data_IF_158890599271
#
_entry.id   IF_158890599271
#
_cell.length_a   1.000
_cell.length_b   1.000
_cell.length_c   1.000
_cell.angle_alpha   90.00
_cell.angle_beta   90.00
_cell.angle_gamma   90.00
#
_symmetry.space_group_name_H-M   'P 1'
#
loop_
_entity.id
_entity.type
_entity.pdbx_description
1 polymer ?
#
# COMPACT_ATOMS: atom_id res chain seq x y z
N UNK A 1 -30.07 21.48 47.74
CA UNK A 1 -28.83 21.14 47.44
C UNK A 1 -28.44 21.11 46.18
N UNK A 2 -28.29 22.24 45.16
CA UNK A 2 -28.27 22.63 43.81
C UNK A 2 -26.72 23.07 43.69
N UNK A 3 -25.88 22.45 43.73
CA UNK A 3 -24.38 22.80 43.66
C UNK A 3 -23.63 21.44 43.11
N UNK A 4 -23.60 21.53 41.79
CA UNK A 4 -22.53 19.87 41.93
C UNK A 4 -22.59 19.81 39.83
N UNK A 5 -23.64 20.47 39.21
CA UNK A 5 -23.44 20.00 37.74
C UNK A 5 -23.18 20.96 36.85
N UNK A 6 -22.39 21.88 37.10
CA UNK A 6 -21.84 23.20 36.68
C UNK A 6 -20.64 22.91 36.17
N UNK A 7 -19.44 21.97 36.66
CA UNK A 7 -18.39 21.98 36.64
C UNK A 7 -17.97 20.97 35.06
N UNK A 8 -19.11 20.44 34.51
CA UNK A 8 -18.98 19.25 33.33
C UNK A 8 -18.95 19.57 32.24
N UNK A 9 -19.39 21.33 31.82
CA UNK A 9 -20.16 22.14 30.67
C UNK A 9 -18.87 22.73 30.06
N UNK A 10 -17.41 23.12 31.14
CA UNK A 10 -16.59 23.86 30.18
C UNK A 10 -15.42 23.57 29.50
N UNK A 11 -15.64 22.61 28.46
CA UNK A 11 -14.95 22.04 27.68
C UNK A 11 -15.34 22.31 26.12
N UNK A 12 -16.47 22.75 25.99
CA UNK A 12 -17.41 22.82 24.87
C UNK A 12 -16.99 24.17 24.04
N UNK A 13 -16.61 25.02 24.31
CA UNK A 13 -16.18 26.21 23.71
C UNK A 13 -15.28 25.93 22.67
N UNK A 14 -14.36 25.09 22.48
CA UNK A 14 -13.07 25.01 21.41
C UNK A 14 -13.17 23.83 20.53
N UNK A 15 -14.51 23.32 20.67
CA UNK A 15 -14.60 22.47 19.07
C UNK A 15 -14.84 22.65 17.98
N UNK A 16 -14.30 22.38 16.80
CA UNK A 16 -14.60 22.92 15.36
C UNK A 16 -16.11 22.59 15.00
N UNK A 17 -16.93 23.56 14.35
CA UNK A 17 -17.57 23.02 13.45
C UNK A 17 -17.84 21.90 12.54
N UNK A 18 -16.74 21.36 12.47
CA UNK A 18 -16.87 19.52 12.18
C UNK A 18 -17.28 18.62 13.15
N UNK A 19 -16.72 19.04 14.16
CA UNK A 19 -16.56 18.32 15.35
C UNK A 19 -18.39 18.34 16.29
N UNK A 20 -18.78 19.61 16.11
CA UNK A 20 -20.30 19.82 16.92
C UNK A 20 -20.77 19.12 15.57
N UNK A 21 -20.94 19.61 14.30
CA UNK A 21 -22.15 18.69 13.30
C UNK A 21 -21.81 17.06 14.04
N UNK A 22 -20.68 16.22 14.02
CA UNK A 22 -20.35 15.17 14.10
C UNK A 22 -21.09 14.75 15.77
N UNK A 23 -21.14 15.54 16.51
CA UNK A 23 -21.89 15.33 17.73
C UNK A 23 -23.21 15.53 17.54
N UNK A 24 -23.76 16.24 17.05
CA UNK A 24 -25.10 16.33 16.83
C UNK A 24 -25.69 15.19 15.72
N UNK A 25 -25.14 15.11 14.73
CA UNK A 25 -25.47 13.78 14.66
C UNK A 25 -25.19 12.11 15.66
N UNK A 26 -24.26 12.37 15.78
CA UNK A 26 -24.18 11.30 17.01
C UNK A 26 -25.30 11.24 18.39
N UNK A 27 -25.70 12.47 18.92
CA UNK A 27 -26.80 12.67 19.62
C UNK A 27 -27.85 11.99 19.22
N UNK A 28 -28.21 12.52 17.94
CA UNK A 28 -29.50 11.74 17.31
C UNK A 28 -29.78 10.49 16.98
N UNK A 29 -28.72 9.94 16.83
CA UNK A 29 -28.39 8.54 17.07
C UNK A 29 -28.47 7.71 17.40
N UNK A 30 -28.16 8.41 19.37
CA UNK A 30 -28.37 7.79 20.32
C UNK A 30 -29.79 7.70 20.78
N UNK A 31 -30.57 9.13 20.76
CA UNK A 31 -32.24 8.98 21.01
C UNK A 31 -33.10 8.05 19.63
N UNK A 32 -32.19 8.06 18.88
CA UNK A 32 -33.10 6.88 18.05
C UNK A 32 -32.97 5.71 18.62
N UNK A 33 -32.13 4.91 19.04
CA UNK A 33 -32.16 3.46 19.51
C UNK A 33 -31.89 3.31 20.65
N UNK A 34 -31.94 4.67 21.76
CA UNK A 34 -32.64 4.63 23.12
C UNK A 34 -33.35 3.04 24.05
N UNK A 35 -34.32 3.84 23.60
CA UNK A 35 -35.44 2.11 23.66
C UNK A 35 -35.45 0.89 23.48
N UNK A 36 -34.52 0.86 22.25
CA UNK A 36 -34.12 -0.59 22.06
C UNK A 36 -32.87 -0.57 22.37
N UNK A 37 -31.84 0.09 23.16
CA UNK A 37 -30.75 -0.78 24.21
C UNK A 37 -31.28 -0.94 25.63
N UNK A 38 -31.91 -0.18 25.94
CA UNK A 38 -32.64 -0.33 27.05
C UNK A 38 -34.11 -1.77 27.10
N UNK A 39 -34.52 -1.84 26.01
CA UNK A 39 -35.30 -3.14 25.78
C UNK A 39 -34.07 -4.70 25.33
N UNK A 40 -33.10 -4.02 24.67
CA UNK A 40 -31.96 -4.99 24.53
C UNK A 40 -31.40 -5.46 25.90
N UNK A 41 -30.75 -4.62 26.75
CA UNK A 41 -30.28 -4.57 28.19
C UNK A 41 -31.11 -5.80 28.96
N UNK A 42 -32.42 -5.30 29.24
CA UNK A 42 -33.36 -5.44 30.13
C UNK A 42 -34.41 -6.97 29.49
N UNK A 43 -34.15 -7.28 28.46
CA UNK A 43 -34.93 -8.19 28.21
C UNK A 43 -34.23 -9.54 27.59
N UNK A 44 -34.82 -10.55 28.22
CA UNK A 44 -34.20 -12.10 27.04
C UNK A 44 -35.06 -11.82 25.40
N UNK A 45 -35.39 -10.58 24.97
CA UNK A 45 -35.94 -10.44 23.56
C UNK A 45 -35.03 -10.25 22.67
N UNK A 46 -35.24 -11.89 21.44
CA UNK A 46 -34.08 -12.03 20.09
C UNK A 46 -34.16 -10.24 19.71
N UNK A 47 -33.20 -10.32 18.76
CA UNK A 47 -32.78 -8.86 18.31
C UNK A 47 -34.09 -8.28 17.58
N UNK A 48 -34.29 -9.47 16.97
CA UNK A 48 -35.64 -9.50 16.05
C UNK A 48 -36.79 -8.69 16.04
N UNK A 49 -37.25 -9.27 17.51
CA UNK A 49 -38.54 -8.90 18.08
C UNK A 49 -38.27 -7.15 18.54
N UNK A 50 -37.01 -7.11 19.15
CA UNK A 50 -36.75 -5.68 19.59
C UNK A 50 -36.88 -4.66 18.57
N UNK A 51 -36.11 -5.02 17.74
CA UNK A 51 -36.29 -4.06 15.98
C UNK A 51 -37.33 -3.23 15.43
N UNK A 52 -38.55 -4.59 15.54
CA UNK A 52 -39.88 -4.85 14.68
C UNK A 52 -40.74 -3.71 16.02
N UNK A 53 -40.52 -3.96 17.69
CA UNK A 53 -41.30 -2.97 18.86
C UNK A 53 -40.78 -1.85 18.50
N UNK A 54 -39.03 -1.35 18.77
CA UNK A 54 -38.75 -0.11 18.87
C UNK A 54 -38.64 0.38 16.99
N UNK A 55 -39.64 -0.30 16.25
CA UNK A 55 -39.70 0.11 14.47
C UNK A 55 -38.02 0.78 13.93
N UNK A 56 -37.37 0.38 14.47
CA UNK A 56 -35.81 0.08 13.57
C UNK A 56 -35.47 -1.14 12.33
N UNK A 57 -34.31 -0.50 11.61
CA UNK A 57 -34.11 -2.01 11.05
C UNK A 57 -33.24 -2.59 12.13
N UNK A 58 -33.44 -3.96 11.85
CA UNK A 58 -32.70 -4.95 12.51
C UNK A 58 -31.24 -4.95 12.33
N UNK A 59 -30.72 -4.74 10.76
CA UNK A 59 -29.44 -4.05 10.39
C UNK A 59 -28.69 -3.15 11.01
N UNK A 60 -29.74 -2.29 11.30
CA UNK A 60 -29.39 -0.68 11.97
C UNK A 60 -28.88 -0.97 13.34
N UNK A 61 -29.92 -1.73 14.25
CA UNK A 61 -29.89 -1.98 15.40
C UNK A 61 -28.38 -2.59 15.68
N UNK A 62 -28.63 -3.60 14.78
CA UNK A 62 -27.31 -4.84 15.60
C UNK A 62 -25.83 -4.42 15.22
N UNK A 63 -25.76 -3.21 14.06
CA UNK A 63 -24.37 -2.60 13.21
C UNK A 63 -24.09 -0.85 15.05
N UNK A 64 -25.68 -0.54 15.34
CA UNK A 64 -25.20 0.04 16.46
C UNK A 64 -24.69 -0.11 17.90
N UNK A 65 -25.42 -0.99 18.12
CA UNK A 65 -25.22 -2.21 19.17
C UNK A 65 -23.65 -2.62 19.37
N UNK A 66 -23.39 -2.70 18.38
CA UNK A 66 -21.91 -3.69 17.93
C UNK A 66 -20.88 -2.74 17.83
N UNK A 67 -21.50 -1.23 17.56
CA UNK A 67 -20.44 0.28 17.30
C UNK A 67 -20.19 1.04 18.98
N UNK A 68 -21.71 0.83 19.80
CA UNK A 68 -21.67 1.71 20.81
C UNK A 68 -21.47 0.78 21.99
N UNK A 69 -22.44 -0.13 21.88
CA UNK A 69 -22.76 -0.70 23.31
C UNK A 69 -22.73 -2.02 23.22
N UNK A 70 -21.52 -2.54 22.92
CA UNK A 70 -20.56 -3.91 22.54
C UNK A 70 -20.32 -4.50 23.75
N UNK A 71 -20.23 -4.16 24.93
CA UNK A 71 -20.35 -4.95 26.04
C UNK A 71 -21.92 -5.34 26.50
N UNK A 72 -22.88 -4.63 26.09
CA UNK A 72 -24.09 -5.30 26.27
C UNK A 72 -24.36 -6.46 25.40
N UNK A 73 -23.69 -6.46 24.15
CA UNK A 73 -23.39 -7.85 23.22
C UNK A 73 -22.85 -8.86 24.15
N UNK A 74 -21.53 -8.74 24.51
CA UNK A 74 -21.08 -9.71 25.14
C UNK A 74 -21.46 -10.06 26.69
N UNK A 75 -21.85 -8.79 27.65
CA UNK A 75 -22.61 -9.72 28.89
C UNK A 75 -23.98 -10.57 28.21
N UNK A 76 -24.98 -10.18 27.28
CA UNK A 76 -26.09 -11.44 26.62
C UNK A 76 -25.30 -12.22 26.00
N UNK A 77 -24.37 -12.56 25.59
CA UNK A 77 -23.61 -13.63 25.51
C UNK A 77 -22.47 -14.62 26.53
N UNK A 78 -22.71 -13.95 27.84
CA UNK A 78 -21.70 -14.63 28.65
C UNK A 78 -20.41 -15.04 28.46
N UNK A 79 -19.90 -13.51 28.00
CA UNK A 79 -18.75 -13.38 28.01
C UNK A 79 -17.93 -12.19 28.29
N UNK A 80 -17.10 -13.08 29.45
CA UNK A 80 -16.22 -12.10 30.49
C UNK A 80 -15.29 -11.06 29.73
N UNK A 81 -15.32 -10.28 29.78
CA UNK A 81 -14.42 -8.94 29.56
C UNK A 81 -13.08 -8.52 30.54
N UNK A 82 -12.92 -8.81 31.68
CA UNK A 82 -11.79 -9.04 32.50
C UNK A 82 -10.71 -7.93 31.91
N UNK A 83 -11.11 -6.49 32.29
CA UNK A 83 -10.22 -5.36 32.13
C UNK A 83 -9.87 -5.00 30.70
N UNK A 84 -10.05 -5.25 29.33
CA UNK A 84 -10.05 -5.48 28.26
C UNK A 84 -10.89 -4.48 27.49
N UNK A 85 -10.64 -4.01 26.42
CA UNK A 85 -11.51 -3.34 25.81
C UNK A 85 -12.50 -4.28 24.88
N UNK A 86 -14.07 -3.89 25.28
CA UNK A 86 -15.00 -4.45 24.52
C UNK A 86 -14.81 -4.62 23.46
N UNK A 87 -14.04 -3.80 22.25
CA UNK A 87 -14.02 -3.61 21.12
C UNK A 87 -13.02 -4.97 20.37
N UNK A 88 -11.79 -5.00 21.15
CA UNK A 88 -11.29 -5.89 21.05
C UNK A 88 -11.51 -7.76 21.30
N UNK A 89 -12.30 -7.55 22.03
CA UNK A 89 -13.39 -8.95 22.15
C UNK A 89 -13.77 -9.30 21.07
N UNK A 90 -13.92 -10.97 20.84
CA UNK A 90 -14.10 -11.36 19.60
C UNK A 90 -15.71 -12.04 20.02
N UNK A 91 -16.49 -11.38 19.21
CA UNK A 91 -17.95 -12.12 19.67
C UNK A 91 -18.03 -13.63 19.34
N UNK A 92 -17.21 -13.99 18.10
CA UNK A 92 -17.26 -15.02 17.80
C UNK A 92 -15.81 -15.80 17.72
N UNK A 93 -15.20 -16.60 18.29
CA UNK A 93 -13.70 -17.09 18.18
C UNK A 93 -13.91 -18.03 16.67
N UNK A 94 -12.72 -17.84 15.36
CA UNK A 94 -12.44 -18.20 14.86
C UNK A 94 -12.13 -19.68 15.29
N UNK A 95 -13.33 -20.88 14.39
CA UNK A 95 -13.00 -22.03 14.45
C UNK A 95 -13.88 -22.74 15.55
N UNK A 96 -14.37 -21.59 16.56
CA UNK A 96 -15.25 -22.37 17.43
C UNK A 96 -16.57 -21.78 17.62
N UNK A 97 -17.41 -23.10 18.37
CA UNK A 97 -18.76 -22.68 17.58
C UNK A 97 -19.67 -21.61 18.39
N UNK A 98 -20.66 -21.13 17.32
CA UNK A 98 -21.42 -20.19 17.77
C UNK A 98 -22.18 -20.16 19.48
N UNK A 99 -22.30 -19.48 20.01
CA UNK A 99 -22.63 -19.58 21.47
C UNK A 99 -24.17 -20.20 21.44
N UNK A 100 -25.17 -19.72 19.86
CA UNK A 100 -26.31 -20.32 19.91
C UNK A 100 -26.14 -21.48 19.67
N UNK A 101 -25.47 -22.08 18.45
CA UNK A 101 -25.13 -23.58 18.24
C UNK A 101 -25.05 -24.55 18.98
N UNK A 102 -23.88 -24.32 20.22
CA UNK A 102 -23.19 -24.45 21.81
C UNK A 102 -24.33 -24.74 22.30
N UNK A 103 -25.33 -24.22 22.82
CA UNK A 103 -26.36 -24.27 23.47
C UNK A 103 -27.53 -25.31 22.95
N UNK A 104 -27.30 -25.10 21.55
CA UNK A 104 -28.27 -26.18 21.01
C UNK A 104 -27.84 -27.43 20.76
N UNK A 105 -26.79 -28.01 20.71
CA UNK A 105 -26.18 -28.77 20.40
C UNK A 105 -25.11 -29.72 21.97
N UNK A 106 -24.94 -28.93 22.95
CA UNK A 106 -24.29 -29.00 24.12
C UNK A 106 -24.42 -30.68 24.79
N UNK A 107 -25.55 -30.84 24.92
CA UNK A 107 -26.79 -31.70 25.67
C UNK A 107 -26.27 -33.20 24.78
N UNK A 108 -26.94 -33.01 23.35
CA UNK A 108 -26.33 -34.33 22.42
C UNK A 108 -25.15 -34.42 22.29
N UNK A 109 -24.28 -33.68 21.56
CA UNK A 109 -22.73 -33.85 22.20
C UNK A 109 -22.25 -34.57 22.74
N UNK A 110 -22.71 -33.92 24.65
CA UNK A 110 -22.73 -34.91 25.84
C UNK A 110 -23.03 -36.29 25.79
N UNK A 111 -24.13 -36.46 25.06
CA UNK A 111 -24.44 -38.01 24.92
C UNK A 111 -24.02 -38.77 24.58
N UNK A 112 -23.29 -37.99 23.25
CA UNK A 112 -22.66 -38.93 22.40
C UNK A 112 -21.18 -39.31 22.71
N UNK A 113 -20.46 -38.53 23.77
CA UNK A 113 -19.47 -38.74 24.54
C UNK A 113 -19.88 -39.69 25.97
N UNK A 114 -21.09 -39.59 26.42
CA UNK A 114 -21.44 -40.79 27.27
C UNK A 114 -21.32 -42.34 26.83
N UNK A 115 -20.85 -43.22 27.23
CA UNK A 115 -21.21 -44.73 27.27
C UNK A 115 -22.58 -45.33 27.28
N UNK A 116 -23.66 -44.12 28.25
CA UNK A 116 -24.98 -45.07 28.64
C UNK A 116 -25.25 -44.70 27.46
N UNK A 117 -25.34 -43.86 26.22
CA UNK A 117 -26.14 -43.90 25.12
C UNK A 117 -25.44 -44.65 23.65
N UNK A 118 -23.97 -45.48 24.22
CA UNK A 118 -23.28 -45.71 23.09
C UNK A 118 -24.12 -46.87 22.04
N UNK A 119 -25.14 -47.45 22.31
CA UNK A 119 -25.96 -48.32 21.74
C UNK A 119 -26.77 -47.56 20.26
N UNK A 120 -27.09 -45.95 21.12
CA UNK A 120 -27.78 -45.63 19.83
C UNK A 120 -27.05 -44.80 18.95
N UNK A 121 -27.44 -45.09 17.89
CA UNK A 121 -27.01 -43.79 16.67
C UNK A 121 -26.95 -42.37 16.74
N UNK A 122 -26.19 -41.81 16.28
CA UNK A 122 -25.98 -40.20 16.21
C UNK A 122 -27.17 -39.78 15.91
N UNK A 123 -27.95 -40.42 15.04
CA UNK A 123 -29.25 -39.75 14.91
C UNK A 123 -30.67 -39.92 15.85
N UNK A 124 -30.14 -41.18 16.34
CA UNK A 124 -31.09 -41.61 17.24
C UNK A 124 -30.77 -40.84 18.44
N UNK A 125 -29.66 -40.74 18.90
CA UNK A 125 -29.05 -39.33 19.98
C UNK A 125 -30.01 -38.49 19.49
N UNK A 126 -29.68 -37.99 18.17
CA UNK A 126 -30.04 -36.31 17.80
C UNK A 126 -31.96 -36.29 18.00
N UNK A 127 -32.48 -37.72 17.90
CA UNK A 127 -33.62 -37.77 17.91
C UNK A 127 -34.26 -37.36 19.31
N UNK A 128 -33.53 -37.73 20.19
CA UNK A 128 -33.68 -37.61 22.12
C UNK A 128 -33.23 -36.44 22.35
N UNK A 129 -32.84 -35.83 21.98
CA UNK A 129 -32.23 -34.24 22.31
C UNK A 129 -33.54 -33.07 21.22
N UNK A 130 -34.35 -33.72 20.64
CA UNK A 130 -35.02 -32.58 19.99
C UNK A 130 -34.00 -32.17 18.92
N UNK A 131 -32.86 -32.70 18.46
CA UNK A 131 -32.34 -31.85 17.61
C UNK A 131 -31.95 -32.85 16.04
N UNK A 132 -31.68 -32.06 14.64
CA UNK A 132 -31.69 -32.47 13.21
C UNK A 132 -30.45 -33.66 13.38
N UNK A 133 -30.28 -35.15 13.20
CA UNK A 133 -29.27 -35.79 12.84
C UNK A 133 -27.80 -35.28 12.61
N UNK A 134 -27.86 -35.05 10.95
CA UNK A 134 -27.32 -34.65 10.14
C UNK A 134 -26.30 -33.33 10.36
N UNK A 135 -27.02 -32.38 10.75
CA UNK A 135 -26.92 -31.12 11.91
C UNK A 135 -25.91 -31.15 12.77
N UNK A 136 -26.31 -32.24 13.97
CA UNK A 136 -24.82 -32.91 14.72
C UNK A 136 -24.03 -33.18 14.27
N UNK A 137 -24.13 -34.14 13.55
CA UNK A 137 -23.22 -34.67 12.85
C UNK A 137 -21.64 -33.95 12.27
N UNK A 138 -22.67 -32.72 11.44
CA UNK A 138 -21.73 -31.82 10.92
C UNK A 138 -21.21 -30.83 12.02
N UNK A 139 -21.93 -30.69 13.09
CA UNK A 139 -21.25 -29.96 14.50
C UNK A 139 -20.18 -30.58 14.82
N UNK A 140 -20.60 -32.00 15.05
CA UNK A 140 -18.71 -32.71 15.75
C UNK A 140 -18.23 -32.96 15.01
N UNK A 141 -18.07 -33.13 13.14
CA UNK A 141 -17.09 -33.32 12.90
C UNK A 141 -16.50 -32.00 12.40
N UNK A 142 -16.77 -30.90 12.70
CA UNK A 142 -16.35 -29.34 12.76
C UNK A 142 -15.22 -29.03 13.76
N UNK A 143 -15.93 -29.22 15.25
CA UNK A 143 -15.55 -28.85 16.93
C UNK A 143 -15.46 -29.95 17.91
N UNK A 144 -15.91 -31.48 17.07
CA UNK A 144 -15.23 -32.43 18.53
C UNK A 144 -14.78 -33.66 17.29
N UNK A 145 -13.84 -33.79 16.12
CA UNK A 145 -13.34 -34.84 15.31
C UNK A 145 -13.14 -35.90 16.17
N UNK A 146 -12.47 -35.92 17.55
CA UNK A 146 -12.53 -37.40 18.10
C UNK A 146 -13.62 -37.88 18.76
N UNK A 147 -15.37 -37.71 18.78
CA UNK A 147 -15.84 -38.18 19.46
C UNK A 147 -16.59 -38.93 18.38
N UNK A 148 -17.26 -38.70 17.34
CA UNK A 148 -16.89 -39.11 16.29
C UNK A 148 -16.29 -40.92 15.64
N UNK A 149 -14.67 -40.39 15.94
CA UNK A 149 -13.84 -41.42 15.52
C UNK A 149 -14.39 -42.51 17.17
N UNK A 150 -14.26 -41.81 17.62
CA UNK A 150 -14.08 -42.97 19.25
C UNK A 150 -15.17 -43.89 19.66
N UNK A 151 -16.31 -42.98 19.54
CA UNK A 151 -17.46 -43.71 19.64
C UNK A 151 -17.94 -44.63 18.17
N UNK A 152 -17.45 -44.50 17.30
CA UNK A 152 -17.33 -45.62 16.36
C UNK A 152 -16.44 -46.93 16.65
N UNK A 153 -15.09 -46.66 16.51
CA UNK A 153 -14.87 -47.59 17.65
C UNK A 153 -14.71 -48.27 18.67
N UNK A 154 -15.59 -47.96 19.53
CA UNK A 154 -16.05 -48.26 21.34
C UNK A 154 -17.15 -49.12 20.42
N UNK A 155 -18.31 -48.72 19.30
CA UNK A 155 -19.30 -49.68 18.99
C UNK A 155 -18.60 -50.63 18.09
N UNK A 156 -18.06 -50.77 17.60
CA UNK A 156 -16.70 -51.74 16.63
C UNK A 156 -16.33 -53.02 17.61
N UNK A 157 -15.97 -52.67 18.69
CA UNK A 157 -15.16 -53.41 19.58
C UNK A 157 -16.51 -54.08 20.17
N UNK A 158 -17.34 -53.50 20.98
CA UNK A 158 -18.81 -53.79 21.13
C UNK A 158 -19.88 -55.09 20.51
N UNK A 159 -19.30 -54.65 19.06
CA UNK A 159 -20.26 -55.82 18.19
C UNK A 159 -21.85 -54.98 17.53
N UNK A 160 -21.33 -54.26 18.34
CA UNK A 160 -22.84 -52.73 18.11
C UNK A 160 -22.56 -51.65 16.53
N UNK A 161 -21.72 -51.92 16.50
CA UNK A 161 -21.12 -51.55 14.97
C UNK A 161 -22.19 -51.46 13.56
N UNK A 162 -22.84 -50.65 13.45
CA UNK A 162 -24.06 -50.90 12.22
C UNK A 162 -23.14 -50.48 10.70
N UNK A 163 -22.02 -50.93 10.96
CA UNK A 163 -21.39 -51.18 9.63
C UNK A 163 -21.07 -50.11 8.69
N UNK A 164 -21.92 -49.17 8.93
CA UNK A 164 -22.06 -47.47 7.89
C UNK A 164 -20.63 -47.19 7.59
N UNK A 165 -20.30 -47.01 6.39
CA UNK A 165 -19.34 -45.99 6.16
C UNK A 165 -19.15 -44.73 6.92
N UNK A 166 -18.29 -44.79 8.17
CA UNK A 166 -17.97 -42.68 8.08
C UNK A 166 -16.61 -42.26 8.25
N UNK A 167 -16.74 -41.25 7.56
CA UNK A 167 -15.62 -40.39 6.75
C UNK A 167 -15.43 -39.82 5.53
N UNK A 168 -14.47 -39.70 4.80
CA UNK A 168 -15.21 -39.28 3.06
C UNK A 168 -14.70 -40.33 2.59
N UNK A 169 -16.50 -40.31 1.91
CA UNK A 169 -16.38 -41.64 0.93
C UNK A 169 -15.36 -41.74 0.03
N UNK A 170 -14.96 -42.66 -0.40
CA UNK A 170 -13.91 -43.03 -1.45
C UNK A 170 -14.71 -42.22 -3.03
N UNK A 171 -15.52 -42.40 -3.18
CA UNK A 171 -15.73 -41.33 -4.39
C UNK A 171 -16.32 -40.05 -4.15
N UNK A 172 -16.22 -39.30 -2.99
CA UNK A 172 -15.99 -38.02 -2.84
C UNK A 172 -14.97 -37.64 -2.78
N UNK A 173 -13.54 -38.56 -2.44
CA UNK A 173 -12.30 -38.24 -1.75
C UNK A 173 -12.20 -37.63 -3.90
N UNK A 174 -12.28 -38.87 -4.40
CA UNK A 174 -11.91 -38.36 -6.21
C UNK A 174 -12.37 -37.55 -6.59
N UNK A 175 -13.77 -37.38 -6.24
CA UNK A 175 -14.26 -36.65 -6.64
C UNK A 175 -13.98 -34.55 -6.71
N UNK A 176 -13.29 -35.05 -5.26
CA UNK A 176 -12.86 -33.36 -4.60
C UNK A 176 -11.17 -33.34 -5.13
N UNK A 177 -10.39 -34.60 -4.99
CA UNK A 177 -9.07 -34.58 -5.37
C UNK A 177 -8.16 -33.48 -6.03
N UNK A 178 -8.76 -33.27 -7.49
CA UNK A 178 -8.40 -32.62 -8.18
C UNK A 178 -8.42 -30.88 -7.46
N UNK A 179 -9.83 -30.84 -7.31
CA UNK A 179 -10.31 -28.98 -6.64
C UNK A 179 -9.46 -28.78 -5.29
N UNK A 180 -9.19 -30.07 -4.65
CA UNK A 180 -8.18 -30.05 -3.30
C UNK A 180 -7.10 -29.52 -3.39
N UNK A 181 -5.97 -30.52 -4.93
CA UNK A 181 -4.58 -29.76 -5.08
C UNK A 181 -4.78 -28.49 -6.01
N UNK A 182 -5.41 -28.14 -6.73
CA UNK A 182 -5.98 -26.56 -7.30
C UNK A 182 -6.15 -25.81 -6.24
N UNK A 183 -6.61 -25.82 -5.19
CA UNK A 183 -6.76 -24.72 -3.89
C UNK A 183 -5.58 -25.12 -3.14
N UNK A 184 -4.31 -26.11 -3.10
CA UNK A 184 -3.15 -26.06 -2.52
C UNK A 184 -2.09 -25.14 -3.66
N UNK A 185 -2.30 -25.47 -4.32
CA UNK A 185 -0.71 -25.53 -5.94
C UNK A 185 -1.42 -23.53 -6.00
N UNK A 186 -2.57 -23.39 -6.34
CA UNK A 186 -2.92 -22.08 -6.66
C UNK A 186 -3.31 -21.33 -5.98
N UNK A 187 -3.68 -19.99 -6.11
CA UNK A 187 -3.93 -18.86 -5.59
C UNK A 187 -5.15 -18.62 -6.17
N UNK A 188 -5.88 -19.31 -6.44
CA UNK A 188 -7.64 -19.23 -6.69
C UNK A 188 -8.56 -18.97 -5.80
N UNK A 189 -9.54 -19.18 -5.57
CA UNK A 189 -10.64 -18.91 -4.05
C UNK A 189 -11.51 -20.43 -4.96
N UNK A 190 -12.51 -20.92 -3.59
CA UNK A 190 -13.28 -21.95 -3.78
C UNK A 190 -14.29 -21.62 -4.77
N UNK A 191 -14.90 -20.91 -4.88
CA UNK A 191 -15.79 -20.44 -6.33
C UNK A 191 -15.23 -20.69 -7.58
N UNK A 192 -14.17 -19.92 -8.04
CA UNK A 192 -13.29 -20.51 -9.13
C UNK A 192 -13.43 -21.73 -9.29
N UNK A 193 -12.29 -22.67 -8.24
CA UNK A 193 -12.11 -23.76 -8.37
C UNK A 193 -13.35 -24.59 -8.44
N UNK A 194 -14.43 -24.46 -8.25
CA UNK A 194 -15.60 -25.14 -8.17
C UNK A 194 -15.94 -25.08 -9.55
N UNK A 195 -15.65 -23.78 -10.37
CA UNK A 195 -16.10 -23.94 -11.52
C UNK A 195 -14.90 -24.61 -12.54
N UNK A 196 -14.16 -24.44 -12.43
CA UNK A 196 -12.92 -25.07 -13.27
C UNK A 196 -13.01 -26.97 -12.99
N UNK A 197 -13.40 -26.99 -11.70
CA UNK A 197 -13.26 -28.41 -11.75
C UNK A 197 -14.94 -29.63 -11.38
N UNK A 198 -16.09 -28.32 -12.09
CA UNK A 198 -17.32 -28.66 -12.41
C UNK A 198 -17.82 -29.25 -11.01
N UNK A 199 -17.57 -28.97 -9.90
CA UNK A 199 -18.11 -29.14 -8.67
C UNK A 199 -18.84 -28.25 -8.29
N UNK A 200 -19.94 -28.82 -6.84
CA UNK A 200 -20.58 -28.12 -6.30
C UNK A 200 -19.91 -26.79 -5.01
N UNK A 201 -20.05 -25.83 -5.20
CA UNK A 201 -19.27 -24.91 -4.08
C UNK A 201 -19.66 -25.26 -2.96
N UNK A 202 -20.97 -25.28 -2.67
CA UNK A 202 -21.35 -25.81 -1.58
C UNK A 202 -20.50 -27.04 -1.26
N UNK A 203 -20.62 -28.71 -1.60
CA UNK A 203 -20.26 -29.80 -1.59
C UNK A 203 -18.54 -29.51 -1.21
N UNK A 204 -17.70 -28.73 -2.24
CA UNK A 204 -16.26 -28.47 -1.94
C UNK A 204 -15.99 -27.65 -0.77
N UNK A 205 -16.90 -26.30 -0.50
CA UNK A 205 -16.53 -25.62 0.81
C UNK A 205 -16.84 -26.67 1.92
N UNK A 206 -17.20 -27.29 2.17
CA UNK A 206 -17.75 -28.55 3.27
C UNK A 206 -16.72 -30.06 3.08
N UNK A 207 -16.31 -30.36 2.20
CA UNK A 207 -15.57 -30.85 2.18
C UNK A 207 -14.11 -30.71 3.03
N UNK A 208 -13.51 -29.22 2.09
CA UNK A 208 -12.15 -28.83 2.51
C UNK A 208 -12.62 -28.33 4.17
N UNK A 209 -13.60 -27.78 4.36
CA UNK A 209 -13.79 -27.64 6.19
C UNK A 209 -13.35 -29.09 6.87
N UNK A 210 -14.29 -29.98 6.44
CA UNK A 210 -14.45 -31.15 6.88
C UNK A 210 -12.84 -32.30 7.70
N UNK A 211 -12.19 -32.44 5.77
CA UNK A 211 -10.94 -33.13 5.89
C UNK A 211 -9.94 -32.15 5.34
N UNK A 212 -9.97 -31.16 5.02
CA UNK A 212 -9.09 -30.11 4.74
C UNK A 212 -8.87 -28.91 5.39
N UNK A 213 -9.24 -29.20 6.53
CA UNK A 213 -8.63 -28.24 7.96
C UNK A 213 -7.38 -27.13 7.79
N UNK A 214 -6.35 -27.57 7.82
CA UNK A 214 -4.91 -27.29 7.71
C UNK A 214 -4.83 -26.33 6.37
N UNK A 215 -5.73 -26.65 5.28
CA UNK A 215 -5.26 -25.91 4.10
C UNK A 215 -5.97 -24.62 4.17
N UNK A 216 -7.20 -24.49 4.51
CA UNK A 216 -7.50 -23.53 5.28
C UNK A 216 -7.37 -22.44 6.15
N UNK A 217 -6.51 -23.20 6.99
CA UNK A 217 -6.06 -22.74 7.94
C UNK A 217 -5.10 -22.04 7.38
N UNK A 218 -3.97 -22.51 6.41
CA UNK A 218 -2.64 -21.78 5.89
C UNK A 218 -2.85 -20.58 4.99
N UNK A 219 -4.01 -21.18 4.04
CA UNK A 219 -4.60 -19.99 3.02
C UNK A 219 -5.47 -18.55 3.89
N UNK A 220 -6.01 -18.79 5.63
CA UNK A 220 -5.93 -17.56 6.41
C UNK A 220 -4.95 -16.77 6.90
N UNK A 221 -4.03 -18.02 7.39
CA UNK A 221 -2.85 -17.09 7.59
C UNK A 221 -1.85 -16.24 6.52
N UNK A 222 -2.13 -16.71 5.40
CA UNK A 222 -1.65 -15.74 4.50
C UNK A 222 -2.48 -14.42 3.70
N UNK A 223 -3.24 -14.50 3.87
CA UNK A 223 -4.51 -13.49 3.45
C UNK A 223 -4.72 -12.86 4.77
N UNK A 224 -4.56 -13.41 6.25
CA UNK A 224 -4.04 -11.98 7.35
C UNK A 224 -2.76 -11.66 6.93
N UNK A 225 -1.67 -11.98 6.48
CA UNK A 225 0.21 -11.86 6.12
C UNK A 225 -0.09 -10.31 5.19
N UNK A 226 -1.42 -10.81 4.23
CA UNK A 226 -1.25 -9.99 3.14
C UNK A 226 -2.21 -8.77 2.95
N UNK A 227 -3.14 -8.70 4.08
CA UNK A 227 -3.69 -7.37 4.77
C UNK A 227 -2.54 -6.35 4.68
N UNK A 228 -1.50 -6.28 5.08
CA UNK A 228 -0.49 -4.60 5.26
C UNK A 228 -0.27 -4.11 3.38
N UNK A 229 0.37 -5.70 3.04
CA UNK A 229 0.82 -5.35 1.84
C UNK A 229 0.40 -5.51 0.57
N UNK A 230 -0.89 -4.68 -0.49
CA UNK A 230 -1.27 -4.64 -1.52
C UNK A 230 -0.44 -4.71 -2.72
N UNK A 231 0.35 -6.10 -2.55
CA UNK A 231 1.42 -5.88 -3.99
C UNK A 231 0.48 -6.43 -4.76
N UNK A 232 0.54 -6.19 -6.10
CA UNK A 232 0.02 -6.61 -7.42
C UNK A 232 0.72 -8.02 -7.62
N UNK A 233 -0.51 -8.49 -7.83
CA UNK A 233 -0.06 -10.01 -8.27
C UNK A 233 -0.33 -10.86 -7.30
N UNK A 234 0.06 -10.40 -6.05
CA UNK A 234 -0.11 -11.21 -4.67
C UNK A 234 -1.84 -11.38 -4.29
N UNK A 235 -2.20 -12.49 -3.57
CA UNK A 235 -3.35 -12.37 -2.77
C UNK A 235 -3.16 -11.32 -1.57
N UNK A 236 -4.72 -11.11 -1.45
CA UNK A 236 -5.13 -9.62 -0.89
C UNK A 236 -5.76 -10.18 0.65
N UNK A 237 -6.14 -9.18 1.42
CA UNK A 237 -6.54 -9.65 2.86
C UNK A 237 -7.82 -10.39 2.24
N UNK A 238 -8.30 -9.69 1.39
CA UNK A 238 -10.10 -10.48 0.94
C UNK A 238 -10.16 -11.92 0.20
N UNK A 239 -8.44 -12.32 -0.10
CA UNK A 239 -8.57 -13.66 -0.89
C UNK A 239 -8.29 -13.95 -2.08
N UNK A 240 -8.58 -12.77 -2.98
CA UNK A 240 -8.54 -12.21 -4.49
C UNK A 240 -7.36 -11.83 -4.44
N UNK A 241 -6.30 -12.20 -5.79
CA UNK A 241 -5.23 -11.72 -6.32
C UNK A 241 -5.14 -9.93 -6.59
N UNK A 242 -4.93 -9.12 -6.24
CA UNK A 242 -4.33 -7.64 -6.00
C UNK A 242 -4.29 -7.57 -7.96
N UNK A 243 -5.48 -7.07 -8.54
CA UNK A 243 -4.78 -7.02 -10.27
C UNK A 243 -6.28 -6.09 -10.11
N UNK A 244 -5.80 -5.28 -11.37
CA UNK A 244 -7.00 -4.26 -11.47
C UNK A 244 -8.03 -5.04 -12.47
N UNK A 245 -9.30 -4.19 -12.73
CA UNK A 245 -10.02 -5.49 -13.13
C UNK A 245 -10.56 -4.98 -14.64
N UNK A 246 -10.26 -5.87 -15.69
CA UNK A 246 -10.40 -6.17 -17.26
C UNK A 246 -11.15 -4.84 -17.62
N UNK A 247 -12.04 -4.56 -17.43
CA UNK A 247 -12.91 -3.10 -17.83
C UNK A 247 -11.46 -1.86 -18.06
N UNK A 248 -11.14 -1.80 -16.27
CA UNK A 248 -10.25 -0.95 -15.78
C UNK A 248 -9.23 -0.64 -16.60
N UNK A 249 -8.88 -2.04 -17.50
CA UNK A 249 -6.96 -1.97 -17.86
C UNK A 249 -7.74 -1.30 -19.26
N UNK A 250 -8.56 -2.21 -20.06
CA UNK A 250 -9.18 -0.84 -21.29
C UNK A 250 -9.50 0.05 -21.57
N UNK A 251 -9.97 0.47 -20.37
CA UNK A 251 -10.49 1.64 -20.18
C UNK A 251 -9.17 3.19 -20.48
N UNK A 252 -7.90 2.52 -19.66
CA UNK A 252 -6.80 3.23 -19.36
C UNK A 252 -5.76 2.57 -20.38
N UNK A 253 -6.00 1.86 -21.37
CA UNK A 253 -4.89 1.26 -22.22
C UNK A 253 -4.10 2.05 -22.66
N UNK A 254 -5.20 2.62 -23.97
CA UNK A 254 -4.10 4.09 -24.84
C UNK A 254 -3.76 4.93 -24.16
N UNK A 255 -4.04 5.55 -23.05
CA UNK A 255 -3.39 6.59 -22.05
C UNK A 255 -2.30 5.81 -21.21
N UNK A 256 -2.16 4.46 -21.02
CA UNK A 256 -0.38 4.11 -20.19
C UNK A 256 -0.25 3.75 -21.52
N UNK A 257 0.02 3.47 -22.81
CA UNK A 257 0.39 3.16 -23.71
C UNK A 257 1.19 4.57 -23.71
N UNK A 258 0.77 5.86 -24.00
CA UNK A 258 1.04 7.16 -24.33
C UNK A 258 2.05 7.39 -23.15
N UNK A 259 1.92 6.74 -22.17
CA UNK A 259 2.37 7.08 -21.01
C UNK A 259 4.32 6.63 -20.88
N UNK A 260 3.88 4.99 -21.18
CA UNK A 260 5.18 4.84 -21.47
C UNK A 260 6.23 4.97 -22.67
N UNK A 261 5.53 5.66 -23.76
CA UNK A 261 6.11 5.63 -24.94
C UNK A 261 6.26 7.04 -25.79
N UNK A 262 5.68 8.55 -24.64
CA UNK A 262 5.93 9.19 -24.79
C UNK A 262 6.06 10.51 -23.83
N UNK A 263 7.25 11.35 -23.75
CA UNK A 263 7.59 12.62 -23.02
C UNK A 263 6.22 13.09 -22.38
N UNK A 264 4.97 13.02 -23.19
CA UNK A 264 3.52 13.90 -22.58
C UNK A 264 3.61 14.08 -21.10
N UNK A 265 2.91 15.27 -20.89
CA UNK A 265 2.82 15.30 -19.39
C UNK A 265 1.49 14.35 -19.13
N UNK A 266 1.04 13.76 -18.08
CA UNK A 266 -0.18 13.15 -17.45
C UNK A 266 -1.44 14.30 -18.20
N UNK A 267 -1.39 14.98 -17.94
CA UNK A 267 -2.11 16.44 -18.59
C UNK A 267 -2.79 16.36 -19.75
N UNK A 268 -1.92 15.83 -20.78
CA UNK A 268 -1.71 16.15 -21.68
C UNK A 268 -2.10 14.64 -22.76
N UNK A 269 -1.58 14.10 -21.93
CA UNK A 269 -2.40 12.14 -22.09
C UNK A 269 -3.65 12.24 -22.27
N UNK A 270 -3.89 12.88 -20.74
CA UNK A 270 -5.68 12.57 -20.56
C UNK A 270 -6.49 13.33 -21.60
N UNK A 271 -5.85 14.90 -22.03
CA UNK A 271 -6.52 15.50 -23.03
C UNK A 271 -6.60 14.88 -24.41
N UNK A 272 -5.47 13.78 -24.67
CA UNK A 272 -5.67 13.29 -25.94
C UNK A 272 -6.78 12.04 -25.84
N UNK A 273 -7.21 11.56 -24.59
CA UNK A 273 -7.45 10.13 -24.72
C UNK A 273 -8.80 10.62 -24.45
N UNK A 274 -9.02 11.33 -23.49
CA UNK A 274 -10.40 11.84 -22.91
C UNK A 274 -10.65 11.24 -21.69
N UNK A 275 -9.79 10.23 -20.89
CA UNK A 275 -10.25 9.99 -19.70
C UNK A 275 -9.80 10.94 -18.77
N UNK A 276 -10.79 10.62 -17.81
CA UNK A 276 -10.40 11.37 -15.99
C UNK A 276 -9.00 11.77 -15.88
N UNK A 277 -8.13 13.11 -15.37
CA UNK A 277 -7.23 13.02 -14.88
C UNK A 277 -7.02 12.53 -13.57
N UNK A 278 -8.03 12.19 -12.26
CA UNK A 278 -7.83 12.40 -11.31
C UNK A 278 -8.02 10.51 -11.72
N UNK A 279 -8.35 10.06 -12.33
CA UNK A 279 -8.93 8.43 -12.17
C UNK A 279 -7.83 7.55 -12.74
N UNK A 280 -6.80 8.35 -13.89
CA UNK A 280 -5.61 7.62 -14.65
C UNK A 280 -4.48 7.73 -13.35
N UNK A 281 -4.49 9.27 -12.82
CA UNK A 281 -3.80 9.53 -11.94
C UNK A 281 -3.67 8.17 -10.89
N UNK A 282 -4.49 7.75 -10.07
CA UNK A 282 -5.03 7.09 -9.39
C UNK A 282 -4.42 5.36 -9.99
N UNK A 283 -5.11 5.19 -11.06
CA UNK A 283 -4.91 3.72 -12.10
C UNK A 283 -3.37 3.90 -11.70
N UNK A 284 -2.38 4.56 -12.43
CA UNK A 284 -0.70 4.60 -12.74
C UNK A 284 -0.21 4.44 -10.91
N UNK A 285 -0.91 5.30 -10.14
CA UNK A 285 -0.88 5.22 -8.73
C UNK A 285 -0.61 3.67 -8.20
N UNK A 286 -1.90 3.09 -8.61
CA UNK A 286 -2.00 1.82 -7.86
C UNK A 286 -1.61 0.48 -8.30
N UNK A 287 -1.16 0.63 -9.69
CA UNK A 287 -1.43 -0.39 -10.46
C UNK A 287 0.02 -0.42 -11.24
N UNK A 288 0.64 1.17 -11.66
CA UNK A 288 2.00 0.91 -12.57
C UNK A 288 3.08 1.72 -11.81
N UNK A 289 3.08 1.71 -10.26
CA UNK A 289 3.77 2.57 -9.76
C UNK A 289 5.48 1.90 -10.27
N UNK A 290 5.81 1.00 -10.99
CA UNK A 290 7.13 0.70 -12.07
C UNK A 290 7.30 1.90 -12.69
N UNK A 291 6.24 2.24 -13.58
CA UNK A 291 5.79 3.06 -14.50
C UNK A 291 6.17 4.60 -14.11
N UNK A 292 5.88 4.76 -13.26
CA UNK A 292 5.87 5.41 -12.21
C UNK A 292 7.55 6.27 -11.77
N UNK A 293 8.67 4.80 -11.14
CA UNK A 293 9.51 5.28 -10.78
C UNK A 293 10.48 5.77 -12.07
N UNK A 294 10.19 4.73 -13.26
CA UNK A 294 10.86 4.78 -14.41
C UNK A 294 10.76 5.91 -15.20
N UNK A 295 9.89 6.68 -15.37
CA UNK A 295 9.55 8.22 -15.38
C UNK A 295 10.35 9.07 -14.64
N UNK A 296 10.11 8.74 -13.58
CA UNK A 296 11.50 9.73 -12.09
C UNK A 296 12.63 9.36 -12.19
N UNK A 297 13.16 8.30 -12.94
CA UNK A 297 14.99 8.08 -13.38
C UNK A 297 14.99 7.45 -12.23
N UNK A 298 14.39 6.23 -11.66
CA UNK A 298 14.68 5.29 -10.82
C UNK A 298 14.60 4.16 -11.16
N UNK A 299 15.22 3.21 -10.79
CA UNK A 299 15.76 1.86 -11.50
C UNK A 299 14.94 1.33 -11.57
N UNK A 300 14.60 0.44 -12.83
CA UNK A 300 13.34 -0.72 -13.23
C UNK A 300 13.49 -1.65 -11.99
N UNK A 301 12.28 -1.96 -11.27
CA UNK A 301 11.74 -2.62 -10.17
C UNK A 301 10.72 -3.05 -10.80
N UNK A 302 10.04 -4.20 -10.66
CA UNK A 302 8.70 -4.65 -10.58
C UNK A 302 8.25 -4.56 -9.59
N UNK A 303 7.03 -4.02 -9.79
CA UNK A 303 5.96 -3.44 -8.46
C UNK A 303 5.40 -5.09 -8.21
N UNK A 304 5.17 -6.25 -8.67
CA UNK A 304 4.68 -8.01 -8.32
C UNK A 304 5.74 -7.93 -7.21
N UNK A 305 7.03 -7.71 -7.22
CA UNK A 305 7.96 -8.00 -5.74
C UNK A 305 7.83 -7.65 -4.55
N UNK A 306 8.10 -6.27 -4.72
CA UNK A 306 7.98 -5.60 -3.95
C UNK A 306 7.13 -3.98 -4.29
N UNK A 307 6.80 -3.70 -2.77
CA UNK A 307 5.95 -1.96 -2.85
C UNK A 307 6.99 -1.03 -3.23
N UNK A 308 6.40 -0.49 -3.91
CA UNK A 308 7.22 0.60 -4.37
C UNK A 308 6.62 2.29 -3.34
N UNK A 309 7.72 3.22 -2.50
CA UNK A 309 7.14 4.28 -2.41
C UNK A 309 8.04 5.47 -2.92
N UNK A 310 6.59 6.06 -3.87
CA UNK A 310 6.94 6.78 -4.40
C UNK A 310 7.44 8.18 -4.00
N UNK A 311 7.01 8.05 -2.35
CA UNK A 311 7.19 9.78 -1.71
C UNK A 311 8.58 9.50 -1.47
N UNK A 312 9.94 8.98 -1.52
CA UNK A 312 11.29 8.68 -0.74
C UNK A 312 11.61 9.09 -2.61
N UNK A 313 11.42 8.91 -3.35
CA UNK A 313 12.30 8.88 -4.86
C UNK A 313 12.18 10.30 -5.58
N UNK A 314 13.08 10.79 -5.55
CA UNK A 314 13.42 12.25 -6.07
C UNK A 314 12.03 12.08 -7.20
N UNK A 315 11.58 13.05 -8.01
CA UNK A 315 10.63 13.13 -9.17
C UNK A 315 11.20 14.17 -10.27
N UNK A 316 11.68 13.35 -11.30
CA UNK A 316 11.81 13.54 -12.30
C UNK A 316 11.44 13.26 -13.73
N UNK A 317 10.84 14.43 -14.13
CA UNK A 317 9.72 14.85 -15.61
C UNK A 317 10.65 14.56 -16.72
N UNK A 318 10.18 14.03 -17.24
CA UNK A 318 10.31 13.42 -18.65
C UNK A 318 10.25 14.40 -19.46
N UNK A 319 9.50 15.27 -19.48
CA UNK A 319 8.95 16.68 -19.90
C UNK A 319 10.02 17.58 -20.07
N UNK A 320 10.43 17.80 -18.53
CA UNK A 320 11.76 18.23 -18.49
C UNK A 320 12.90 18.17 -18.69
N UNK A 321 13.13 16.51 -18.99
CA UNK A 321 14.75 16.18 -19.63
C UNK A 321 14.83 16.40 -21.11
N UNK A 322 13.28 15.96 -21.94
CA UNK A 322 13.08 16.24 -22.98
C UNK A 322 13.37 17.70 -23.63
N UNK A 323 12.77 18.88 -22.87
CA UNK A 323 12.81 20.39 -22.90
C UNK A 323 14.45 20.68 -23.32
N UNK A 324 15.20 20.41 -22.12
CA UNK A 324 16.45 20.52 -22.20
C UNK A 324 17.52 19.93 -22.72
N UNK A 325 17.15 18.56 -23.59
CA UNK A 325 17.81 17.64 -24.33
C UNK A 325 18.79 18.28 -25.66
N UNK A 326 18.16 18.74 -26.38
CA UNK A 326 18.86 19.48 -27.15
C UNK A 326 19.70 20.96 -26.74
N UNK A 327 19.55 21.58 -25.96
CA UNK A 327 20.23 22.51 -25.48
C UNK A 327 21.54 21.88 -24.92
N UNK A 328 21.59 20.79 -23.52
CA UNK A 328 22.72 20.14 -23.29
C UNK A 328 23.38 19.52 -24.53
N UNK A 329 22.40 18.91 -25.38
CA UNK A 329 23.38 17.84 -26.58
C UNK A 329 24.19 18.89 -27.45
N UNK A 330 24.15 20.12 -27.53
CA UNK A 330 25.06 21.14 -28.28
C UNK A 330 25.60 21.67 -27.24
N UNK A 331 25.63 21.81 -25.94
CA UNK A 331 26.50 21.93 -25.10
C UNK A 331 28.08 21.01 -24.89
N UNK A 332 27.49 19.81 -24.90
CA UNK A 332 28.64 18.47 -25.04
C UNK A 332 29.11 18.80 -26.14
N UNK A 333 28.58 19.04 -27.60
CA UNK A 333 29.40 19.12 -28.50
C UNK A 333 30.15 20.46 -28.56
N UNK A 334 30.08 21.73 -28.29
CA UNK A 334 30.96 22.93 -27.79
C UNK A 334 30.33 23.59 -26.49
N UNK A 335 31.42 22.95 -25.88
CA UNK A 335 31.61 23.92 -24.81
C UNK A 335 31.37 25.48 -24.59
N UNK A 336 29.76 25.98 -23.98
CA UNK A 336 29.53 27.20 -24.03
C UNK A 336 29.11 27.68 -22.67
N UNK A 337 29.27 29.25 -22.35
CA UNK A 337 28.72 29.39 -21.11
C UNK A 337 27.22 28.92 -21.43
N UNK A 338 26.59 28.40 -19.95
CA UNK A 338 25.07 28.12 -19.53
C UNK A 338 24.30 29.29 -19.77
N UNK A 339 24.80 30.49 -19.78
CA UNK A 339 23.91 31.62 -20.39
C UNK A 339 23.49 31.89 -21.57
N UNK A 340 24.46 31.56 -22.20
CA UNK A 340 24.76 31.71 -24.03
C UNK A 340 23.70 30.57 -24.62
N UNK A 341 23.76 29.26 -24.10
CA UNK A 341 23.54 28.32 -24.52
C UNK A 341 21.51 28.27 -24.20
N UNK A 342 21.37 29.03 -22.84
CA UNK A 342 20.33 29.17 -22.19
C UNK A 342 19.64 30.40 -23.81
N UNK A 343 19.89 31.69 -23.87
CA UNK A 343 19.67 32.35 -24.80
C UNK A 343 19.51 31.70 -26.38
N UNK A 344 20.21 30.71 -26.90
CA UNK A 344 20.19 30.09 -27.86
C UNK A 344 18.89 29.22 -28.31
N UNK A 345 18.24 28.22 -26.93
CA UNK A 345 17.42 27.41 -26.70
C UNK A 345 15.97 28.50 -26.51
N UNK A 346 16.36 29.54 -26.04
CA UNK A 346 15.01 30.04 -25.79
C UNK A 346 14.67 29.45 -24.22
N UNK A 347 15.40 29.57 -23.28
CA UNK A 347 15.37 28.62 -21.68
C UNK A 347 15.93 29.67 -20.96
N UNK A 348 15.30 29.73 -20.15
CA UNK A 348 15.74 30.42 -18.69
C UNK A 348 17.27 29.88 -18.07
N UNK A 349 17.95 30.68 -17.98
CA UNK A 349 19.27 30.32 -17.65
C UNK A 349 19.70 30.04 -16.49
N UNK A 350 18.94 30.35 -15.33
CA UNK A 350 18.67 30.18 -13.93
C UNK A 350 18.25 28.56 -13.84
N UNK A 351 16.98 29.03 -14.13
CA UNK A 351 16.90 26.96 -14.19
C UNK A 351 16.94 26.03 -14.89
N UNK A 352 17.69 26.68 -16.00
CA UNK A 352 18.77 25.54 -16.65
C UNK A 352 20.24 25.11 -16.01
N UNK A 353 20.62 26.47 -15.12
CA UNK A 353 21.82 25.96 -14.40
C UNK A 353 21.55 25.24 -13.26
N UNK A 354 20.64 25.31 -12.77
CA UNK A 354 20.22 24.73 -11.70
C UNK A 354 19.96 23.19 -11.98
N UNK A 355 19.13 22.75 -13.01
CA UNK A 355 18.79 21.57 -13.84
C UNK A 355 20.14 21.09 -14.11
N UNK A 356 21.51 21.85 -14.51
CA UNK A 356 22.90 21.16 -15.06
C UNK A 356 23.38 20.60 -14.03
N UNK A 357 23.72 21.52 -12.98
CA UNK A 357 24.29 20.95 -11.69
C UNK A 357 23.78 20.29 -11.06
N UNK A 358 22.30 19.53 -10.68
CA UNK A 358 21.73 18.40 -10.75
C UNK A 358 21.78 17.03 -11.38
N UNK A 359 21.67 17.08 -12.88
CA UNK A 359 21.78 16.10 -13.80
C UNK A 359 23.13 15.80 -14.69
N UNK A 360 24.08 16.67 -14.61
CA UNK A 360 25.00 16.92 -15.65
C UNK A 360 26.41 17.47 -15.04
N UNK A 361 26.74 17.09 -13.94
CA UNK A 361 27.67 17.93 -13.08
C UNK A 361 28.73 18.19 -13.30
N UNK A 362 29.50 17.16 -14.46
CA UNK A 362 30.52 16.66 -15.13
C UNK A 362 30.44 18.55 -16.29
N UNK A 363 29.47 18.46 -16.99
CA UNK A 363 29.24 19.28 -17.91
C UNK A 363 29.63 20.46 -17.17
N UNK A 364 28.89 20.87 -16.14
CA UNK A 364 28.87 22.06 -15.24
C UNK A 364 30.40 22.22 -14.68
N UNK A 365 31.31 21.10 -14.20
CA UNK A 365 32.46 21.47 -13.96
C UNK A 365 33.60 21.74 -14.87
N UNK A 366 33.24 21.29 -16.39
CA UNK A 366 33.67 21.72 -17.46
C UNK A 366 33.34 23.21 -17.87
N UNK A 367 32.30 23.79 -17.89
CA UNK A 367 31.77 25.11 -18.40
C UNK A 367 31.62 26.25 -16.86
N UNK A 368 32.39 25.61 -15.96
CA UNK A 368 31.85 26.23 -14.82
C UNK A 368 33.13 27.20 -14.54
N UNK A 369 32.82 27.68 -13.34
CA UNK A 369 34.14 28.47 -12.36
C UNK A 369 34.67 27.79 -11.76
N UNK A 370 36.13 27.53 -11.44
CA UNK A 370 37.11 27.16 -10.94
C UNK A 370 38.02 28.23 -9.89
N UNK A 371 38.63 26.93 -9.10
CA UNK A 371 39.00 27.76 -7.85
C UNK A 371 40.58 27.95 -8.13
N UNK A 372 41.03 28.89 -8.58
CA UNK A 372 42.32 29.42 -8.71
C UNK A 372 42.98 29.22 -7.87
N UNK A 373 44.56 29.08 -7.38
CA UNK A 373 45.45 28.89 -6.44
C UNK A 373 45.50 29.99 -5.48
N UNK A 374 45.03 31.26 -5.36
CA UNK A 374 44.67 31.85 -4.68
C UNK A 374 43.23 31.66 -4.26
N UNK A 375 42.33 30.52 -3.93
CA UNK A 375 41.08 30.54 -3.53
C UNK A 375 40.05 30.99 -3.46
N UNK A 376 40.01 32.40 -5.05
CA UNK A 376 38.95 32.62 -6.00
C UNK A 376 38.56 31.89 -7.01
N UNK A 377 37.46 32.19 -7.20
CA UNK A 377 36.27 31.64 -8.15
C UNK A 377 36.31 32.07 -9.88
N UNK A 378 37.42 31.73 -10.84
CA UNK A 378 37.26 32.22 -12.28
C UNK A 378 36.56 31.35 -13.27
N UNK A 379 35.79 31.62 -14.30
CA UNK A 379 35.26 31.14 -15.16
C UNK A 379 36.43 30.25 -15.77
N UNK A 380 36.79 29.02 -16.16
CA UNK A 380 37.70 28.04 -16.62
C UNK A 380 37.71 28.73 -18.89
N UNK A 381 36.79 29.39 -19.56
CA UNK A 381 37.30 29.74 -20.36
C UNK A 381 37.62 30.86 -20.20
N UNK A 382 37.55 32.18 -19.44
CA UNK A 382 38.93 33.09 -19.61
C UNK A 382 39.98 32.86 -18.94
N UNK A 383 40.11 31.55 -18.04
CA UNK A 383 41.74 31.19 -17.73
C UNK A 383 42.21 30.57 -18.63
N UNK A 384 41.01 29.59 -19.82
CA UNK A 384 42.08 29.26 -20.76
C UNK A 384 42.29 30.37 -21.98
N UNK A 385 41.78 31.44 -21.93
CA UNK A 385 41.44 32.01 -22.76
C UNK A 385 42.72 33.44 -22.73
N UNK A 386 42.81 33.35 -21.42
CA UNK A 386 44.02 34.52 -20.54
C UNK A 386 45.42 33.74 -20.40
N UNK A 387 45.46 32.09 -20.63
CA UNK A 387 46.65 31.33 -19.69
C UNK A 387 47.80 31.85 -20.73
N UNK A 388 48.05 31.65 -22.12
CA UNK A 388 49.55 32.13 -22.65
C UNK A 388 49.74 33.66 -22.20
N UNK A 389 48.76 34.63 -22.19
CA UNK A 389 48.56 35.96 -22.07
C UNK A 389 49.20 36.09 -20.58
N UNK A 390 49.03 35.52 -19.78
CA UNK A 390 49.75 35.44 -18.44
C UNK A 390 50.77 35.01 -18.39
N UNK A 391 51.18 33.27 -19.24
CA UNK A 391 52.29 32.86 -18.51
C UNK A 391 53.81 33.85 -19.96
N UNK A 392 53.06 34.30 -20.86
CA UNK A 392 54.17 35.25 -21.30
C UNK A 392 54.86 37.06 -20.51
N UNK A 393 53.06 37.38 -19.67
CA UNK A 393 53.57 38.50 -19.21
C UNK A 393 54.47 37.87 -17.49
N UNK A 394 54.29 36.99 -17.05
CA UNK A 394 55.21 36.38 -15.98
C UNK A 394 56.52 35.98 -16.75
N UNK A 395 56.61 35.53 -17.59
CA UNK A 395 58.16 34.80 -18.22
C UNK A 395 59.10 36.09 -18.76
N UNK A 396 58.39 36.81 -19.24
CA UNK A 396 58.97 38.28 -20.39
C UNK A 396 58.63 39.72 -19.48
N UNK A 397 59.76 40.46 -20.04
CA UNK A 397 59.86 41.52 -20.32
C UNK A 397 58.78 42.68 -20.73
N UNK A 398 58.12 41.62 -21.87
CA UNK A 398 57.16 42.87 -23.10
C UNK A 398 55.98 43.25 -22.25
N UNK A 399 55.82 44.76 -22.34
CA UNK A 399 54.77 45.25 -21.89
C UNK A 399 53.17 44.68 -22.35
N UNK A 400 52.39 44.66 -21.48
CA UNK A 400 51.38 43.78 -21.59
C UNK A 400 50.44 44.43 -22.54
N UNK A 401 50.40 45.66 -22.93
CA UNK A 401 49.95 46.08 -24.47
C UNK A 401 50.67 45.49 -25.47
N UNK A 402 51.62 45.24 -25.67
CA UNK A 402 52.21 44.42 -27.05
C UNK A 402 51.89 43.09 -27.05
N UNK A 403 51.67 42.42 -25.58
CA UNK A 403 51.70 40.69 -25.59
C UNK A 403 49.72 41.03 -26.19
N UNK A 404 48.75 41.78 -25.52
CA UNK A 404 47.74 41.77 -26.00
C UNK A 404 47.54 41.92 -27.79
N UNK A 405 48.37 42.53 -27.90
CA UNK A 405 48.00 43.02 -29.73
C UNK A 405 48.51 41.94 -29.99
N UNK A 406 49.42 40.85 -29.98
CA UNK A 406 49.84 39.87 -30.23
C UNK A 406 49.01 38.56 -30.27
N UNK A 407 48.62 38.46 -29.41
CA UNK A 407 47.15 37.26 -29.38
C UNK A 407 45.91 38.08 -29.57
N UNK A 408 46.27 39.02 -30.39
CA UNK A 408 44.53 38.98 -30.42
C UNK A 408 43.70 39.84 -29.30
N UNK A 409 43.94 39.95 -28.53
CA UNK A 409 43.39 39.40 -27.33
C UNK A 409 42.88 41.42 -26.80
N UNK A 410 41.87 41.78 -26.29
CA UNK A 410 41.95 43.44 -26.16
C UNK A 410 42.27 43.47 -24.53
N UNK A 411 43.32 44.39 -24.69
CA UNK A 411 43.82 45.13 -24.18
C UNK A 411 43.27 45.44 -22.07
N UNK A 412 42.39 46.07 -22.42
CA UNK A 412 41.30 46.19 -21.00
C UNK A 412 40.71 44.87 -20.59
N UNK A 413 40.59 43.97 -21.30
CA UNK A 413 39.81 42.97 -20.34
C UNK A 413 40.96 41.92 -19.92
N UNK A 414 42.58 41.86 -20.79
CA UNK A 414 43.25 41.01 -20.35
C UNK A 414 44.44 42.14 -19.00
N UNK A 415 44.07 43.51 -18.75
CA UNK A 415 44.52 44.43 -18.17
C UNK A 415 44.00 44.33 -16.80
N UNK A 416 42.61 44.03 -16.74
CA UNK A 416 41.32 43.99 -15.93
C UNK A 416 41.21 42.14 -15.18
N UNK A 417 41.63 41.29 -16.03
CA UNK A 417 41.81 39.98 -15.77
C UNK A 417 42.56 39.86 -14.47
N UNK A 418 44.31 40.05 -15.27
CA UNK A 418 45.14 40.08 -14.20
C UNK A 418 45.66 40.79 -13.06
N UNK A 419 45.06 41.83 -13.41
CA UNK A 419 44.85 42.52 -11.91
C UNK A 419 43.65 42.23 -10.81
N UNK A 420 42.95 41.57 -11.34
CA UNK A 420 41.52 40.94 -10.19
C UNK A 420 42.02 39.53 -9.93
N UNK A 421 42.89 38.96 -10.76
CA UNK A 421 42.73 37.53 -10.95
C UNK A 421 44.34 36.29 -10.40
N UNK A 422 45.15 37.12 -11.16
CA UNK A 422 46.60 36.77 -11.01
C UNK A 422 47.43 37.91 -10.48
N UNK A 423 47.52 38.72 -9.02
CA UNK A 423 48.27 39.32 -8.50
C UNK A 423 49.73 39.01 -8.60
N UNK A 424 49.92 37.76 -8.92
CA UNK A 424 51.64 37.17 -8.21
C UNK A 424 52.19 37.04 -9.73
N UNK A 425 51.21 37.15 -10.94
CA UNK A 425 51.91 37.44 -12.19
C UNK A 425 52.43 39.09 -11.98
N UNK A 426 51.91 39.84 -11.67
CA UNK A 426 52.28 41.34 -12.16
C UNK A 426 53.20 41.39 -10.95
N UNK A 427 53.08 40.53 -9.96
CA UNK A 427 54.94 40.84 -9.22
C UNK A 427 56.16 40.19 -9.65
N UNK A 428 55.91 38.68 -10.45
CA UNK A 428 57.36 38.37 -11.19
C UNK A 428 57.65 39.28 -12.12
N UNK A 429 56.27 39.43 -12.84
CA UNK A 429 56.87 40.65 -14.20
C UNK A 429 57.55 41.73 -13.58
N UNK A 430 57.20 42.34 -12.70
CA UNK A 430 58.19 43.75 -11.88
C UNK A 430 59.21 43.47 -11.29
N UNK A 431 59.55 41.82 -10.96
CA UNK A 431 61.15 41.80 -10.42
C UNK A 431 61.52 41.47 -11.62
N UNK A 432 60.58 40.88 -12.60
CA UNK A 432 61.84 40.71 -13.92
C UNK A 432 62.26 42.27 -15.04
N UNK A 433 61.59 42.65 -14.87
CA UNK A 433 61.92 44.20 -15.39
C UNK A 433 62.74 45.19 -14.68
N UNK A 434 62.75 44.84 -13.30
CA UNK A 434 63.62 45.33 -12.10
C UNK A 434 65.06 44.80 -12.54
N UNK A 435 65.00 43.21 -12.98
CA UNK A 435 66.28 42.65 -12.85
C UNK A 435 66.67 42.76 -14.11
N UNK A 436 66.14 43.31 -15.57
CA UNK A 436 66.84 43.52 -16.49
C UNK A 436 66.96 45.39 -16.56
N UNK A 437 66.77 46.05 -15.63
CA UNK A 437 66.97 47.22 -15.28
C UNK A 437 68.07 47.59 -14.44
N UNK A 438 69.10 46.72 -13.89
CA UNK A 438 70.10 46.33 -13.21
C UNK A 438 71.56 45.92 -14.26
#
# INVERSE_FOLDING_TARGET
MVEGKSSELKGIGDLSNKEKIALQRRYVLHCKYEEAVEMYADSKLPLCKIAVKCNVSLGGLGSYLRRYWRELILRRRGISYEGKNPKDIKIVSSGQPSIVSKAKYTEAVEACKSLDYIDLNVSQVARKFNVNGTALANYMRLHYEEIPIWRENVRRMLGIGDNVHRGVRPECEEQYALAVEMYKSTDKTIPEIAEICQVSIGGLSQHMRFYHKEVIRKRKAERKAAKKNRIIGKICGNGQIHCPQQKTVEKYQEALELYKNSNLIIKEIVRKTGVPLEGFRNYLRVWHRDLMLERRGGEKVDCKEEYIDLTKTKCYLKSTAAKYEAAIGSMKNNLRPVTQVAAEYGLNADTFRSYLWEHEPDLVAQCGMVKNENGKYISRQAMEKYAEAVRLYETTTENLKSIAKRLGIVYNSLSGYIRRNCPDAKQKHEELVRKEMK
#
